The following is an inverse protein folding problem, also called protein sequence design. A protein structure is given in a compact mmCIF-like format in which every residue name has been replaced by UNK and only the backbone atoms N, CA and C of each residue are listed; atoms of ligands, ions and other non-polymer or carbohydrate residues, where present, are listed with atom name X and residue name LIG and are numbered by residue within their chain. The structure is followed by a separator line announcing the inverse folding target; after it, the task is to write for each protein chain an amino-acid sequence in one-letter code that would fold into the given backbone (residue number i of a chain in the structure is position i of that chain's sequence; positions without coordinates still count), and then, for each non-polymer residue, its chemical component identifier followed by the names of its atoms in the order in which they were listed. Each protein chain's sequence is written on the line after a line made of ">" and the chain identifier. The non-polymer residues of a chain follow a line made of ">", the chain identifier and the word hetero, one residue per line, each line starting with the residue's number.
data_IF_907953483034
#
_entry.id   IF_907953483034
#
_cell.length_a   1.000
_cell.length_b   1.000
_cell.length_c   1.000
_cell.angle_alpha   90.00
_cell.angle_beta   90.00
_cell.angle_gamma   90.00
#
_symmetry.space_group_name_H-M   'P 1'
#
loop_
_entity.id
_entity.type
_entity.pdbx_description
1 polymer ?
#
# COMPACT_ATOMS: atom_id res chain seq x y z
N UNK A 1 13.40 -0.86 0.73
CA UNK A 1 12.63 0.14 -0.41
C UNK A 1 11.05 0.09 -0.07
N UNK A 2 10.20 1.54 -0.29
CA UNK A 2 8.88 1.30 0.40
C UNK A 2 8.14 0.23 -1.28
N UNK A 3 8.14 -0.96 -0.76
CA UNK A 3 7.44 -1.70 -1.71
C UNK A 3 5.83 -1.70 -2.13
N UNK A 4 5.11 -0.99 -2.98
CA UNK A 4 4.05 -0.76 -3.20
C UNK A 4 2.75 -2.20 -3.61
N UNK A 5 2.03 -2.31 -2.39
CA UNK A 5 1.36 -3.70 -2.33
C UNK A 5 0.30 -3.57 -2.81
N UNK A 6 -0.11 -3.69 -4.43
CA UNK A 6 -1.50 -3.90 -4.27
C UNK A 6 -2.26 -5.13 -3.69
N UNK A 7 -3.10 -4.77 -2.64
CA UNK A 7 -3.66 -5.68 -1.71
C UNK A 7 -5.23 -6.22 -2.42
N UNK A 8 -5.16 -7.72 -2.81
CA UNK A 8 -6.64 -8.06 -3.18
C UNK A 8 -7.84 -7.29 -3.01
N UNK A 9 -7.96 -6.41 -2.69
CA UNK A 9 -9.22 -5.46 -2.57
C UNK A 9 -9.08 -4.33 -3.57
N UNK A 10 -8.03 -4.07 -3.99
CA UNK A 10 -7.42 -3.17 -5.12
C UNK A 10 -7.72 -3.56 -6.45
N UNK A 11 -7.34 -5.23 -6.66
CA UNK A 11 -7.63 -5.72 -7.60
C UNK A 11 -9.43 -6.21 -7.84
N UNK A 12 -10.42 -6.08 -6.82
CA UNK A 12 -11.39 -6.29 -6.80
C UNK A 12 -12.08 -5.04 -7.16
N UNK A 13 -11.90 -3.92 -6.79
CA UNK A 13 -12.25 -2.07 -7.34
C UNK A 13 -12.19 -2.38 -8.47
N UNK A 14 -10.74 -2.72 -9.21
CA UNK A 14 -10.60 -2.82 -10.57
C UNK A 14 -11.21 -3.22 -11.22
N UNK A 15 -11.70 -4.36 -10.85
CA UNK A 15 -12.79 -5.49 -11.59
C UNK A 15 -14.52 -5.20 -11.67
N UNK A 16 -14.67 -4.17 -10.41
CA UNK A 16 -15.48 -3.38 -10.94
C UNK A 16 -15.88 -2.52 -12.21
N UNK A 17 -14.50 -1.68 -11.71
CA UNK A 17 -14.46 -0.86 -12.13
C UNK A 17 -14.54 -0.94 -14.16
N UNK A 18 -13.54 -2.37 -14.33
CA UNK A 18 -14.43 -2.86 -16.07
C UNK A 18 -15.24 -3.24 -16.23
N UNK A 19 -16.09 -3.90 -14.80
CA UNK A 19 -17.41 -4.13 -15.31
C UNK A 19 -18.66 -2.64 -15.04
N UNK A 20 -18.58 -1.70 -14.49
CA UNK A 20 -19.37 -1.12 -14.82
C UNK A 20 -19.09 -0.01 -16.26
N UNK A 21 -17.72 -0.15 -16.94
CA UNK A 21 -17.60 0.62 -18.03
C UNK A 21 -18.00 -0.68 -19.52
N UNK A 22 -18.17 -1.83 -18.97
CA UNK A 22 -18.78 -3.48 -20.09
C UNK A 22 -19.76 -2.85 -19.95
N UNK A 23 -21.10 -2.45 -19.17
CA UNK A 23 -21.85 -2.42 -18.48
C UNK A 23 -22.81 -0.85 -19.49
N UNK A 24 -21.93 0.07 -19.00
CA UNK A 24 -22.18 1.50 -19.98
C UNK A 24 -22.10 2.10 -21.45
N UNK A 25 -21.97 0.35 -22.02
CA UNK A 25 -22.07 0.74 -23.27
C UNK A 25 -23.50 0.14 -23.65
N UNK A 26 -24.10 -0.36 -22.90
CA UNK A 26 -25.34 -0.39 -22.71
C UNK A 26 -26.53 0.24 -21.99
N UNK A 27 -25.57 1.03 -21.34
CA UNK A 27 -26.48 2.38 -20.54
C UNK A 27 -25.47 3.29 -20.27
N UNK A 28 -25.90 4.56 -21.13
CA UNK A 28 -25.12 5.85 -21.06
C UNK A 28 -24.83 6.44 -19.64
N UNK A 29 -25.30 6.08 -18.82
CA UNK A 29 -25.42 6.43 -17.27
C UNK A 29 -23.73 6.20 -16.80
N UNK A 30 -24.43 4.72 -17.12
CA UNK A 30 -23.42 3.86 -16.08
C UNK A 30 -21.69 4.55 -16.18
N UNK A 31 -21.68 5.20 -17.46
CA UNK A 31 -20.39 5.60 -17.64
C UNK A 31 -19.45 6.91 -17.34
N UNK A 32 -21.24 7.78 -17.34
CA UNK A 32 -20.81 8.33 -16.32
C UNK A 32 -20.19 8.29 -14.78
N UNK A 33 -21.30 7.49 -13.99
CA UNK A 33 -20.57 6.43 -12.89
C UNK A 33 -19.80 6.56 -12.94
N UNK A 34 -19.14 5.22 -14.01
CA UNK A 34 -17.90 4.64 -14.21
C UNK A 34 -16.27 5.89 -13.80
N UNK A 35 -16.83 6.83 -14.83
CA UNK A 35 -15.77 7.91 -14.83
C UNK A 35 -15.74 8.43 -13.70
N UNK A 36 -16.73 8.87 -12.48
CA UNK A 36 -16.41 9.59 -10.94
C UNK A 36 -16.11 8.66 -10.23
N UNK A 37 -16.32 7.07 -10.13
CA UNK A 37 -15.43 6.01 -9.38
C UNK A 37 -14.48 5.92 -10.19
N UNK A 38 -13.94 5.92 -11.29
CA UNK A 38 -12.19 6.31 -11.65
C UNK A 38 -11.51 6.88 -11.09
N UNK A 39 -12.19 8.21 -11.49
CA UNK A 39 -11.34 9.18 -10.71
C UNK A 39 -11.16 9.75 -8.86
N UNK A 40 -12.14 8.91 -8.78
CA UNK A 40 -12.25 8.67 -7.00
C UNK A 40 -11.35 7.58 -6.80
N UNK A 41 -10.53 6.63 -7.57
CA UNK A 41 -9.74 5.77 -7.38
C UNK A 41 -8.39 5.79 -7.53
N UNK A 42 -8.09 6.86 -8.26
CA UNK A 42 -7.28 7.44 -8.48
C UNK A 42 -6.54 8.59 -7.58
N UNK A 43 -7.43 9.37 -7.42
CA UNK A 43 -6.96 10.22 -6.05
C UNK A 43 -6.78 9.37 -4.55
N UNK A 44 -7.64 8.95 -4.10
CA UNK A 44 -7.13 7.72 -3.38
C UNK A 44 -5.59 7.23 -3.91
N UNK A 45 -5.38 6.39 -4.85
CA UNK A 45 -4.12 6.13 -5.31
C UNK A 45 -3.09 7.10 -4.66
N UNK A 46 -3.20 8.31 -5.37
CA UNK A 46 -2.26 9.50 -4.68
C UNK A 46 -2.09 9.73 -3.28
N UNK A 47 -3.35 9.53 -2.47
CA UNK A 47 -3.06 10.13 -1.48
C UNK A 47 -2.42 8.68 -0.62
N UNK A 48 -2.39 7.43 -0.81
CA UNK A 48 -1.61 6.66 -0.58
C UNK A 48 -0.34 6.33 -1.01
N UNK A 49 0.12 7.10 -2.27
CA UNK A 49 1.16 6.88 -2.51
C UNK A 49 1.92 7.79 -2.05
N UNK A 50 1.12 9.39 -1.74
CA UNK A 50 1.59 10.76 -1.27
C UNK A 50 2.03 10.37 0.40
N UNK A 51 1.05 9.23 1.24
CA UNK A 51 1.21 9.13 2.65
C UNK A 51 2.59 7.79 2.75
N UNK A 52 2.47 7.03 1.82
CA UNK A 52 3.71 6.52 1.89
C UNK A 52 5.19 6.70 1.33
N UNK A 53 5.03 7.73 0.79
CA UNK A 53 6.37 8.50 0.24
C UNK A 53 6.21 9.73 1.46
N UNK A 54 5.67 10.56 2.04
CA UNK A 54 5.48 11.52 2.71
C UNK A 54 5.97 11.23 3.91
N UNK A 55 6.06 9.90 4.73
CA UNK A 55 6.22 9.56 6.16
C UNK A 55 7.73 9.38 6.05
N UNK A 56 7.96 10.82 6.51
CA UNK A 56 9.79 11.21 7.04
C UNK A 56 9.60 10.02 7.89
N UNK A 57 10.26 8.65 7.96
CA UNK A 57 10.21 7.92 9.11
C UNK A 57 11.35 8.50 10.17
N UNK A 58 10.48 9.36 11.03
CA UNK A 58 10.77 9.21 12.56
C UNK A 58 11.30 8.50 13.09
N UNK A 59 11.09 7.01 13.02
CA UNK A 59 11.85 5.94 13.81
C UNK A 59 12.48 5.13 13.20
N UNK A 60 14.09 4.81 13.23
CA UNK A 60 14.69 4.07 12.64
C UNK A 60 14.66 3.13 13.73
N UNK A 61 14.32 2.07 13.62
CA UNK A 61 14.68 0.85 13.96
C UNK A 61 14.99 -0.02 13.35
N UNK A 62 16.44 -0.23 13.67
CA UNK A 62 17.60 -1.33 13.76
C UNK A 62 17.57 -2.32 14.70
N UNK A 63 17.66 -3.81 13.53
CA UNK A 63 18.20 -5.02 14.30
C UNK A 63 19.52 -5.22 14.03
N UNK A 64 20.36 -4.93 15.66
CA UNK A 64 21.14 -5.43 15.51
C UNK A 64 21.10 -6.90 15.94
N UNK A 65 21.39 -7.83 15.14
CA UNK A 65 21.69 -9.16 15.12
C UNK A 65 23.19 -9.70 15.37
N UNK A 66 24.00 -10.57 16.31
CA UNK A 66 25.34 -11.16 16.01
C UNK A 66 24.92 -12.09 14.49
N UNK A 67 26.18 -11.83 14.34
CA UNK A 67 26.96 -11.83 12.69
C UNK A 67 26.50 -13.73 12.51
N UNK A 68 26.29 -14.09 13.68
CA UNK A 68 25.82 -15.46 13.59
C UNK A 68 25.31 -15.99 14.64
N UNK A 69 23.89 -16.60 14.21
CA UNK A 69 22.72 -16.81 15.04
C UNK A 69 23.26 -18.64 15.47
N UNK A 70 23.72 -18.24 16.20
CA UNK A 70 23.83 -20.27 16.93
C UNK A 70 22.86 -21.16 16.81
N UNK A 71 22.34 -22.08 16.06
CA UNK A 71 21.01 -22.92 16.26
C UNK A 71 20.83 -23.19 17.47
N UNK A 72 20.85 -23.13 18.19
CA UNK A 72 20.44 -23.39 19.57
C UNK A 72 20.76 -23.33 20.80
N UNK A 73 21.14 -21.88 20.68
CA UNK A 73 21.14 -20.49 21.98
C UNK A 73 20.45 -19.72 21.98
N UNK A 74 21.15 -18.82 22.95
CA UNK A 74 19.64 -17.79 23.34
C UNK A 74 20.00 -16.32 22.90
N UNK A 75 20.27 -16.44 21.04
CA UNK A 75 20.71 -14.79 20.76
C UNK A 75 19.60 -13.96 21.14
N UNK A 76 20.56 -13.00 21.65
CA UNK A 76 19.42 -11.44 22.00
C UNK A 76 19.45 -11.08 20.69
N UNK A 77 18.11 -10.35 20.23
CA UNK A 77 17.54 -9.51 19.28
C UNK A 77 17.59 -8.36 19.86
N UNK A 78 18.51 -7.42 20.12
CA UNK A 78 18.23 -6.63 20.65
C UNK A 78 17.38 -5.17 19.25
N UNK A 79 16.48 -5.00 19.54
CA UNK A 79 15.96 -3.47 18.64
C UNK A 79 16.30 -2.27 19.08
N UNK A 80 16.87 -1.56 18.53
CA UNK A 80 17.35 -0.43 18.66
C UNK A 80 16.49 0.49 17.67
N UNK A 81 15.63 0.82 18.99
CA UNK A 81 14.38 2.44 18.34
C UNK A 81 15.02 3.62 18.23
N UNK A 82 15.37 4.25 17.11
CA UNK A 82 16.05 5.68 17.45
C UNK A 82 14.67 6.34 16.53
N UNK A 83 14.25 7.27 17.77
CA UNK A 83 13.32 8.31 16.78
C UNK A 83 13.90 9.76 16.87
N UNK A 84 13.66 10.66 15.95
CA UNK A 84 14.40 11.72 15.13
C UNK A 84 13.21 12.56 16.12
N UNK A 85 12.84 12.61 17.37
CA UNK A 85 12.38 13.88 17.61
C UNK A 85 13.12 14.63 18.84
#
# INVERSE_FOLDING_TARGET
>A
MPDIYLTERALYVIFGLVFVFITGFAFNVLIVVGQIMLLSFILALVIELSLLYSIRKPFRAERITEDKLSNGDFNMAILKITSAY
#
